data_IF_120604688677
#
_entry.id   IF_120604688677
#
_cell.length_a   1.000
_cell.length_b   1.000
_cell.length_c   1.000
_cell.angle_alpha   90.00
_cell.angle_beta   90.00
_cell.angle_gamma   90.00
#
_symmetry.space_group_name_H-M   'P 1'
#
loop_
_entity.id
_entity.type
_entity.pdbx_description
1 polymer ?
#
# COMPACT_ATOMS: atom_id res chain seq x y z
N UNK A 1 -30.54 1.15 -26.78
CA UNK A 1 -29.64 0.51 -25.60
C UNK A 1 -28.94 1.96 -24.88
N UNK A 2 -29.03 2.51 -23.91
CA UNK A 2 -28.20 3.85 -23.79
C UNK A 2 -26.87 3.43 -23.21
N UNK A 3 -26.31 4.00 -24.33
CA UNK A 3 -24.83 4.13 -24.02
C UNK A 3 -23.90 4.54 -22.67
N UNK A 4 -23.86 3.43 -21.81
CA UNK A 4 -22.94 3.50 -20.31
C UNK A 4 -21.75 4.69 -20.78
N UNK A 5 -22.57 5.88 -20.08
CA UNK A 5 -21.40 6.86 -19.85
C UNK A 5 -19.72 6.65 -18.85
N UNK A 6 -18.81 6.43 -19.82
CA UNK A 6 -17.43 5.49 -19.15
C UNK A 6 -17.39 6.82 -18.23
N UNK A 7 -17.76 6.77 -16.98
CA UNK A 7 -17.41 7.71 -16.33
C UNK A 7 -16.11 7.71 -16.02
N UNK A 8 -14.70 8.87 -15.78
CA UNK A 8 -13.95 8.83 -15.79
C UNK A 8 -13.34 8.44 -14.40
N UNK A 9 -12.51 7.16 -13.72
CA UNK A 9 -11.83 7.15 -12.45
C UNK A 9 -11.57 8.27 -11.67
N UNK A 10 -12.02 8.04 -10.62
CA UNK A 10 -11.24 9.95 -9.48
C UNK A 10 -10.04 9.41 -9.19
N UNK A 11 -9.36 10.72 -9.44
CA UNK A 11 -8.00 9.97 -9.48
C UNK A 11 -7.53 10.76 -7.97
N UNK A 12 -6.62 9.85 -7.43
CA UNK A 12 -5.97 10.35 -6.12
C UNK A 12 -4.91 10.45 -6.00
N UNK A 13 -4.37 11.34 -5.50
CA UNK A 13 -2.68 11.53 -5.30
C UNK A 13 -2.47 11.35 -3.54
N UNK A 14 -1.75 10.18 -3.89
CA UNK A 14 -1.01 9.66 -2.60
C UNK A 14 0.59 10.07 -2.77
N UNK A 15 1.28 11.29 -2.09
CA UNK A 15 2.43 11.62 -2.31
C UNK A 15 2.61 12.25 -1.01
N UNK A 16 4.22 11.76 -0.50
CA UNK A 16 4.62 12.05 0.80
C UNK A 16 4.35 10.95 1.47
N UNK A 17 4.16 11.07 3.51
CA UNK A 17 4.14 10.10 4.24
C UNK A 17 2.33 9.89 4.31
N UNK A 18 2.67 8.73 4.97
CA UNK A 18 1.00 8.62 5.29
C UNK A 18 0.36 9.58 5.71
N UNK A 19 0.75 9.96 6.82
CA UNK A 19 0.46 10.94 8.02
C UNK A 19 -0.09 12.21 7.10
N UNK A 20 0.45 12.48 5.47
CA UNK A 20 0.56 13.59 4.95
C UNK A 20 -1.03 13.85 4.30
N UNK A 21 -1.13 11.86 3.93
CA UNK A 21 -2.09 11.91 2.49
C UNK A 21 -3.77 11.26 3.16
N UNK A 22 -3.55 10.41 3.92
CA UNK A 22 -4.70 9.55 4.82
C UNK A 22 -5.70 10.17 5.10
N UNK A 23 -5.71 11.55 5.40
CA UNK A 23 -7.07 12.09 5.70
C UNK A 23 -7.27 12.34 4.05
N UNK A 24 -6.98 12.75 3.21
CA UNK A 24 -7.47 13.44 1.94
C UNK A 24 -7.73 11.62 0.63
N UNK A 25 -7.07 11.46 0.89
CA UNK A 25 -6.93 9.78 0.56
C UNK A 25 -8.41 9.00 0.50
N UNK A 26 -8.85 8.97 2.20
CA UNK A 26 -9.90 9.05 2.75
C UNK A 26 -11.35 9.56 2.31
N UNK A 27 -10.91 10.74 1.72
CA UNK A 27 -11.82 11.43 1.62
C UNK A 27 -12.11 11.53 0.13
N UNK A 28 -10.81 11.44 -0.79
CA UNK A 28 -11.40 11.17 -2.26
C UNK A 28 -11.69 9.91 -2.31
N UNK A 29 -11.18 9.02 -1.48
CA UNK A 29 -12.05 7.59 -1.18
C UNK A 29 -13.83 7.12 -1.03
N UNK A 30 -14.10 8.39 -0.59
CA UNK A 30 -15.67 8.68 -0.20
C UNK A 30 -16.26 9.37 -0.97
N UNK A 31 -15.85 9.70 -2.17
CA UNK A 31 -16.33 10.40 -3.19
C UNK A 31 -16.63 9.82 -4.34
N UNK A 32 -15.40 8.73 -4.43
CA UNK A 32 -15.68 7.35 -5.61
C UNK A 32 -17.21 6.74 -4.82
N UNK A 33 -18.26 6.30 -6.23
CA UNK A 33 -19.39 5.41 -5.69
C UNK A 33 -19.16 4.33 -5.38
N UNK A 34 -19.98 4.04 -4.46
CA UNK A 34 -19.50 2.08 -4.11
C UNK A 34 -19.40 1.27 -5.23
N UNK A 35 -18.72 0.60 -5.45
CA UNK A 35 -18.25 -0.27 -6.69
C UNK A 35 -17.64 0.30 -7.74
N UNK A 36 -17.99 1.83 -7.73
CA UNK A 36 -17.03 2.65 -8.22
C UNK A 36 -15.57 2.72 -8.31
N UNK A 37 -14.57 2.86 -9.98
CA UNK A 37 -13.39 3.05 -10.15
C UNK A 37 -12.54 4.60 -9.35
N UNK A 38 -11.30 3.74 -9.31
CA UNK A 38 -9.93 4.93 -8.76
C UNK A 38 -8.73 5.00 -9.35
N UNK A 39 -8.30 5.44 -9.39
CA UNK A 39 -7.01 5.07 -9.82
C UNK A 39 -5.86 6.48 -8.63
N UNK A 40 -5.02 5.44 -8.04
CA UNK A 40 -3.92 6.13 -7.26
C UNK A 40 -2.43 6.91 -8.47
N UNK A 41 -2.03 7.87 -7.84
CA UNK A 41 -0.90 8.04 -8.17
C UNK A 41 0.13 8.19 -6.83
N UNK A 42 0.76 7.65 -7.15
CA UNK A 42 1.80 7.31 -5.60
C UNK A 42 3.02 7.31 -5.75
N UNK A 43 3.80 8.25 -4.84
CA UNK A 43 4.90 8.84 -4.69
C UNK A 43 5.39 9.08 -3.14
N UNK A 44 5.19 7.69 -2.31
CA UNK A 44 5.62 7.75 -0.65
C UNK A 44 6.64 6.60 -0.57
N UNK A 45 7.32 7.18 0.41
CA UNK A 45 7.79 6.77 1.45
C UNK A 45 7.48 5.47 2.61
N UNK A 46 5.67 5.76 2.85
CA UNK A 46 5.31 5.03 3.45
C UNK A 46 5.37 6.10 4.76
N UNK A 47 4.97 5.48 6.22
CA UNK A 47 4.80 5.63 7.70
C UNK A 47 3.77 4.87 8.34
N UNK A 48 2.87 5.75 8.87
CA UNK A 48 2.05 5.05 9.51
C UNK A 48 0.97 3.59 9.31
N UNK A 49 1.63 2.71 9.50
CA UNK A 49 0.65 1.34 8.87
C UNK A 49 -0.97 1.17 9.80
N UNK A 50 -1.25 2.41 10.60
CA UNK A 50 -2.53 2.08 10.85
C UNK A 50 -3.14 2.60 9.84
N UNK A 51 -2.94 4.14 9.57
CA UNK A 51 -3.29 5.15 8.18
C UNK A 51 -3.61 4.07 7.20
N UNK A 52 -2.63 3.59 6.72
CA UNK A 52 -2.34 2.26 5.74
C UNK A 52 -3.79 1.73 5.68
N UNK A 53 -3.46 0.66 6.55
CA UNK A 53 -5.02 -0.12 6.70
C UNK A 53 -6.40 0.48 6.94
N UNK A 54 -6.41 1.62 7.36
CA UNK A 54 -7.80 2.23 7.25
C UNK A 54 -8.05 2.63 5.71
N UNK A 55 -7.11 3.12 4.77
CA UNK A 55 -7.29 3.36 3.27
C UNK A 55 -8.04 1.95 2.84
N UNK A 56 -7.06 0.75 2.86
CA UNK A 56 -6.91 -0.21 2.40
C UNK A 56 -8.21 -1.14 2.96
N UNK A 57 -8.87 -1.09 4.47
CA UNK A 57 -10.51 -1.15 4.97
C UNK A 57 -11.09 -0.60 4.38
N UNK A 58 -10.89 0.64 4.01
CA UNK A 58 -12.17 1.58 3.42
C UNK A 58 -12.60 1.03 1.88
N UNK A 59 -11.22 1.05 1.07
CA UNK A 59 -10.92 0.79 -0.46
C UNK A 59 -11.88 -0.83 -0.84
N UNK A 60 -11.85 -1.52 0.20
CA UNK A 60 -12.41 -3.04 0.68
C UNK A 60 -13.44 -3.11 0.87
N UNK A 61 -13.94 -2.33 2.21
CA UNK A 61 -15.30 -2.20 2.17
C UNK A 61 -16.12 -1.39 1.45
N UNK A 62 -15.58 -0.71 0.70
CA UNK A 62 -17.12 0.11 -0.67
C UNK A 62 -16.46 -0.74 -2.09
N UNK A 63 -15.89 -1.84 -1.71
CA UNK A 63 -15.66 -2.88 -3.26
C UNK A 63 -15.12 -1.93 -4.45
N UNK A 64 -14.54 -0.94 -4.20
CA UNK A 64 -13.70 0.25 -4.68
C UNK A 64 -12.78 -1.06 -5.89
N UNK A 65 -13.04 -0.44 -7.33
CA UNK A 65 -11.90 -1.10 -8.58
C UNK A 65 -11.10 -0.25 -8.42
N UNK A 66 -9.44 -0.40 -8.16
CA UNK A 66 -8.75 0.51 -7.84
C UNK A 66 -7.68 0.87 -9.50
N UNK A 67 -6.55 1.06 -9.26
CA UNK A 67 -5.56 1.24 -10.23
C UNK A 67 -4.69 2.08 -9.52
N UNK A 68 -3.63 1.53 -9.29
CA UNK A 68 -2.21 2.50 -8.79
C UNK A 68 -1.18 2.64 -9.71
N UNK A 69 -0.59 3.99 -9.65
CA UNK A 69 1.03 3.95 -10.78
C UNK A 69 1.74 4.52 -9.86
N UNK A 70 2.67 3.89 -9.74
CA UNK A 70 3.66 4.77 -9.38
C UNK A 70 4.64 5.69 -9.98
N UNK A 71 4.58 6.38 -9.25
CA UNK A 71 5.71 7.45 -10.48
C UNK A 71 6.92 8.00 -9.72
N UNK A 72 7.30 7.70 -8.72
CA UNK A 72 8.68 7.10 -8.62
C UNK A 72 8.94 6.39 -7.16
N UNK A 73 8.35 6.67 -5.71
CA UNK A 73 8.61 5.89 -4.75
C UNK A 73 7.19 5.12 -4.81
N UNK A 74 7.52 3.08 -3.75
CA UNK A 74 6.41 3.31 -3.35
C UNK A 74 7.16 2.44 -2.38
N UNK A 75 6.77 2.74 -1.07
CA UNK A 75 7.92 2.11 0.02
C UNK A 75 7.16 1.32 1.45
N UNK A 76 7.26 0.83 2.03
CA UNK A 76 6.73 0.32 3.43
C UNK A 76 5.10 0.11 3.51
N UNK A 77 4.54 1.05 4.17
CA UNK A 77 3.32 1.37 4.37
C UNK A 77 2.22 1.71 3.39
N UNK A 78 3.09 2.20 1.96
CA UNK A 78 2.08 2.64 1.03
C UNK A 78 2.40 1.21 0.30
N UNK A 79 3.06 0.71 0.44
CA UNK A 79 2.84 -0.72 -0.58
C UNK A 79 1.49 -1.54 -0.18
N UNK A 80 1.08 -1.08 0.85
CA UNK A 80 0.06 -1.96 1.09
C UNK A 80 -1.46 -1.60 0.07
N UNK A 81 -1.42 -0.12 -0.12
CA UNK A 81 -2.07 0.25 -0.32
C UNK A 81 -1.97 -0.45 -1.94
N UNK A 82 -0.70 0.31 -2.73
CA UNK A 82 -0.36 -0.56 -3.93
C UNK A 82 -0.60 -2.39 -4.23
N UNK A 83 -0.26 -2.59 -3.04
CA UNK A 83 -0.70 -4.10 -3.25
C UNK A 83 -2.37 -4.80 -2.88
N UNK A 84 -3.55 -3.87 -2.50
CA UNK A 84 -4.67 -3.67 -2.43
C UNK A 84 -5.55 -3.24 -4.04
N UNK A 85 -4.72 -2.71 -4.65
CA UNK A 85 -5.54 -2.46 -6.14
C UNK A 85 -4.91 -3.83 -7.29
N UNK A 86 -6.41 -3.74 -7.80
CA UNK A 86 -6.61 -4.87 -8.88
C UNK A 86 -5.49 -4.30 -9.94
N UNK A 87 -5.01 -3.63 -10.80
CA UNK A 87 -4.16 -2.86 -11.91
C UNK A 87 -2.84 -2.07 -10.76
N UNK A 88 -1.82 -2.65 -11.38
CA UNK A 88 -0.65 -1.71 -10.49
C UNK A 88 0.61 -1.66 -11.86
N UNK A 89 0.57 -0.42 -11.94
CA UNK A 89 1.90 0.16 -12.97
C UNK A 89 2.87 0.58 -12.26
N UNK A 90 4.10 0.20 -12.62
CA UNK A 90 5.39 0.99 -12.55
C UNK A 90 6.48 1.14 -13.73
N UNK A 91 7.26 1.81 -13.92
CA UNK A 91 8.33 2.37 -14.26
C UNK A 91 9.22 2.10 -14.60
N UNK A 92 10.27 1.36 -15.40
CA UNK A 92 12.11 0.86 -14.83
C UNK A 92 12.59 1.61 -14.12
N UNK A 93 11.87 2.76 -13.68
CA UNK A 93 12.92 3.81 -12.76
C UNK A 93 12.49 3.70 -11.36
N UNK A 94 10.81 3.31 -10.78
CA UNK A 94 10.43 3.01 -9.92
C UNK A 94 10.89 2.11 -8.73
N UNK A 95 10.58 2.81 -7.92
CA UNK A 95 11.41 2.16 -6.09
C UNK A 95 10.67 1.65 -5.29
N UNK A 96 10.64 0.52 -5.02
CA UNK A 96 9.53 0.11 -3.67
C UNK A 96 10.08 -0.59 -2.90
N UNK A 97 10.50 -0.39 -1.26
CA UNK A 97 10.83 -0.69 -0.68
C UNK A 97 10.30 -1.76 0.09
N UNK A 98 10.26 -2.94 -0.03
CA UNK A 98 10.05 -4.27 1.41
C UNK A 98 10.37 -4.02 2.66
N UNK A 99 9.92 -3.78 3.73
CA UNK A 99 10.61 -4.22 5.29
C UNK A 99 9.37 -4.21 5.98
N UNK A 100 9.99 -5.09 7.17
CA UNK A 100 9.12 -4.94 8.27
C UNK A 100 8.75 -3.79 8.66
N UNK A 101 8.06 -4.11 9.61
CA UNK A 101 7.57 -2.84 10.55
C UNK A 101 8.55 -2.51 11.61
N UNK A 102 8.89 -1.17 11.72
CA UNK A 102 9.82 -0.91 12.49
C UNK A 102 8.43 0.39 13.61
N UNK A 103 8.69 0.18 14.76
CA UNK A 103 8.22 0.84 15.84
C UNK A 103 9.21 1.98 16.55
N UNK A 104 8.99 2.77 17.61
CA UNK A 104 9.83 3.74 18.68
C UNK A 104 9.11 3.72 19.59
N UNK A 105 9.80 3.58 21.18
CA UNK A 105 9.26 4.27 22.29
C UNK A 105 9.58 4.90 22.60
N UNK A 106 8.79 5.87 23.19
CA UNK A 106 9.03 6.98 24.24
C UNK A 106 10.28 6.91 25.51
N UNK A 107 11.25 7.39 25.46
CA UNK A 107 12.54 7.75 26.46
C UNK A 107 12.44 6.79 27.77
N UNK A 108 10.86 6.84 28.54
CA UNK A 108 10.86 6.50 29.55
C UNK A 108 9.33 5.57 29.97
N UNK A 109 9.14 4.29 29.61
CA UNK A 109 8.14 3.25 29.86
C UNK A 109 8.38 2.66 30.55
N UNK A 110 7.06 2.34 31.81
CA UNK A 110 7.10 1.37 32.20
C UNK A 110 7.34 0.08 31.63
N UNK A 111 8.24 -1.19 32.57
CA UNK A 111 8.13 -2.48 31.97
C UNK A 111 7.04 -3.35 31.30
N UNK A 112 6.20 -3.05 32.23
CA UNK A 112 5.02 -3.81 31.81
C UNK A 112 4.03 -3.43 30.59
N UNK A 113 4.64 -1.70 30.61
CA UNK A 113 4.06 -0.85 28.80
C UNK A 113 4.92 -2.00 27.95
N UNK A 114 6.12 -1.81 27.75
CA UNK A 114 7.01 -2.46 27.04
C UNK A 114 6.78 -3.43 26.43
N UNK A 115 6.53 -4.93 27.81
CA UNK A 115 6.19 -5.85 27.12
C UNK A 115 4.86 -5.75 26.28
N UNK A 116 3.67 -4.74 26.55
CA UNK A 116 2.77 -4.94 25.77
C UNK A 116 2.32 -4.53 24.79
N UNK A 117 3.79 -3.39 24.61
CA UNK A 117 3.78 -3.04 23.26
C UNK A 117 4.61 -4.11 22.37
N UNK A 118 5.56 -4.53 23.04
CA UNK A 118 6.60 -5.77 22.16
C UNK A 118 5.47 -7.02 21.93
N UNK A 119 4.62 -7.09 22.59
CA UNK A 119 3.63 -8.60 22.11
C UNK A 119 2.99 -7.75 20.90
N UNK A 120 2.26 -6.56 21.18
CA UNK A 120 0.81 -5.96 20.33
C UNK A 120 1.22 -5.94 18.99
N UNK A 121 2.74 -5.02 19.18
CA UNK A 121 3.25 -4.76 17.44
C UNK A 121 4.29 -6.55 16.76
N UNK A 122 4.39 -7.26 17.66
CA UNK A 122 4.85 -8.17 17.02
C UNK A 122 3.78 -9.26 16.07
N UNK A 123 2.56 -9.29 17.33
CA UNK A 123 0.97 -9.95 16.92
C UNK A 123 0.66 -8.92 15.32
N UNK A 124 0.61 -8.01 15.31
CA UNK A 124 0.53 -6.45 14.10
C UNK A 124 1.17 -6.71 12.74
N UNK A 125 2.72 -6.63 13.12
CA UNK A 125 4.11 -7.15 12.21
C UNK A 125 3.19 -8.29 11.35
N UNK A 126 3.23 -9.33 11.94
CA UNK A 126 2.96 -10.87 11.49
C UNK A 126 1.60 -10.53 10.88
N UNK A 127 0.71 -9.98 11.24
CA UNK A 127 -0.84 -9.93 10.46
C UNK A 127 -0.46 -9.21 9.26
N UNK A 128 0.36 -8.00 9.05
CA UNK A 128 0.40 -6.90 7.91
C UNK A 128 1.27 -7.63 6.82
N UNK A 129 2.49 -8.58 7.71
CA UNK A 129 3.24 -9.00 6.55
C UNK A 129 2.06 -10.54 5.69
N UNK A 130 1.42 -10.54 6.81
CA UNK A 130 0.63 -12.13 5.97
C UNK A 130 -0.26 -11.05 5.20
N UNK A 131 -0.97 -9.80 5.53
CA UNK A 131 -2.07 -9.64 4.75
C UNK A 131 -1.18 -8.46 3.24
N UNK A 132 -0.28 -8.56 3.42
CA UNK A 132 0.91 -7.82 2.19
C UNK A 132 1.02 -8.81 1.47
N UNK A 133 0.77 -9.51 1.37
CA UNK A 133 1.21 -11.35 0.45
C UNK A 133 -0.19 -11.80 0.24
N UNK A 134 -1.39 -11.47 1.23
CA UNK A 134 -2.81 -11.88 0.70
C UNK A 134 -3.07 -10.79 -0.89
N UNK A 135 -2.50 -9.49 -0.25
CA UNK A 135 -3.21 -8.35 -1.35
C UNK A 135 -2.55 -8.35 -2.44
N UNK A 136 -1.13 -8.90 -2.80
CA UNK A 136 -0.73 -9.22 -4.11
C UNK A 136 -0.92 -10.14 -4.66
N UNK A 137 -1.33 -10.88 -4.64
CA UNK A 137 -2.08 -12.29 -4.96
C UNK A 137 -1.30 -13.33 -5.65
N UNK A 138 -0.01 -13.16 -5.52
CA UNK A 138 0.59 -13.87 -6.12
C UNK A 138 2.38 -13.85 -5.49
N UNK A 139 3.72 -14.48 -6.47
CA UNK A 139 4.60 -14.65 -5.52
C UNK A 139 5.11 -14.37 -4.34
N UNK A 140 4.04 -15.12 -3.54
CA UNK A 140 4.13 -15.10 -1.84
C UNK A 140 5.67 -15.11 -1.26
N UNK A 141 6.29 -16.38 -1.63
CA UNK A 141 7.69 -16.36 -1.29
C UNK A 141 8.39 -14.94 -1.47
N UNK A 142 8.20 -14.79 -3.10
CA UNK A 142 9.29 -13.53 -3.03
C UNK A 142 9.25 -12.46 -2.37
N UNK A 143 7.80 -11.94 -1.81
CA UNK A 143 7.00 -11.05 -1.33
C UNK A 143 7.66 -11.22 0.08
N UNK A 144 7.68 -12.30 0.79
CA UNK A 144 8.03 -12.68 1.86
C UNK A 144 9.56 -12.63 2.11
N UNK A 145 10.67 -12.91 1.18
CA UNK A 145 11.29 -12.91 1.22
C UNK A 145 12.15 -11.55 1.53
N UNK A 146 11.39 -10.33 0.16
CA UNK A 146 11.76 -9.08 0.19
C UNK A 146 11.62 -8.45 1.64
N UNK A 147 10.50 -8.53 2.14
CA UNK A 147 10.18 -7.97 3.39
C UNK A 147 10.99 -8.18 4.54
N UNK A 148 11.47 -9.18 4.77
CA UNK A 148 12.30 -10.18 5.58
C UNK A 148 13.31 -8.99 5.34
N UNK A 149 14.22 -9.20 4.05
CA UNK A 149 15.36 -8.83 4.24
C UNK A 149 15.58 -7.07 4.18
N UNK A 150 14.19 -6.21 3.85
CA UNK A 150 14.45 -5.13 3.80
C UNK A 150 14.69 -4.73 2.40
N UNK A 151 14.34 -5.23 1.44
CA UNK A 151 14.94 -4.71 0.08
C UNK A 151 14.48 -3.67 -0.55
N UNK A 152 15.17 -3.11 -1.44
CA UNK A 152 14.70 -2.36 -2.50
C UNK A 152 14.41 -2.93 -3.67
N UNK A 153 12.89 -2.98 -4.14
CA UNK A 153 12.77 -3.38 -5.37
C UNK A 153 12.67 -2.74 -6.36
N UNK A 154 13.07 -3.06 -7.83
CA UNK A 154 13.12 -2.16 -9.04
C UNK A 154 11.35 -1.90 -9.56
N UNK A 155 10.90 -1.75 -10.57
CA UNK A 155 9.88 -1.97 -11.47
C UNK A 155 10.12 -2.83 -12.22
N UNK A 156 11.63 -3.39 -12.66
CA UNK A 156 11.89 -4.31 -13.39
C UNK A 156 11.29 -5.73 -12.65
N UNK A 157 12.21 -5.54 -11.22
CA UNK A 157 12.26 -6.99 -10.79
C UNK A 157 10.65 -7.17 -10.14
N UNK A 158 9.55 -6.30 -9.83
CA UNK A 158 8.60 -6.54 -9.64
C UNK A 158 7.29 -7.18 -10.27
N UNK A 159 7.72 -6.49 -11.85
CA UNK A 159 6.88 -6.85 -12.75
C UNK A 159 7.30 -7.84 -13.61
N UNK A 160 8.97 -8.69 -13.63
CA UNK A 160 9.32 -10.04 -13.20
C UNK A 160 8.99 -11.44 -12.39
N UNK A 161 8.39 -10.82 -11.27
CA UNK A 161 7.29 -11.41 -10.37
C UNK A 161 6.15 -11.64 -10.68
N UNK A 162 5.71 -10.89 -11.63
CA UNK A 162 3.95 -10.92 -11.95
C UNK A 162 3.44 -9.88 -11.35
N UNK A 163 4.32 -9.12 -10.44
CA UNK A 163 2.78 -8.08 -9.37
C UNK A 163 2.50 -7.05 -10.00
N UNK A 164 3.20 -6.21 -11.27
CA UNK A 164 3.00 -5.30 -11.75
C UNK A 164 2.94 -5.60 -13.53
N UNK A 165 2.29 -4.50 -14.04
CA UNK A 165 2.59 -4.19 -15.70
C UNK A 165 3.50 -2.77 -15.72
N UNK A 166 4.16 -3.17 -16.62
CA UNK A 166 5.57 -2.04 -17.04
C UNK A 166 4.95 -0.96 -17.76
N UNK A 167 5.02 0.19 -17.31
CA UNK A 167 4.49 1.35 -18.21
C UNK A 167 6.30 2.09 -18.46
N UNK A 168 5.83 2.39 -19.92
CA UNK A 168 7.17 2.97 -21.08
C UNK A 168 7.05 4.42 -20.42
N UNK A 169 8.14 5.13 -20.07
CA UNK A 169 8.25 6.73 -20.20
C UNK A 169 9.39 7.58 -20.85
#
# INVERSE_FOLDING_TARGET
MPKSKTRTPVEIAVVGEVDDWEEDVIKGLLEVPARGECAFYIDSAGGSVYGALAVVTLLRYRRLDAAAVVLGECSSAALMLFAACRRRFVTPYSTLLFHRMKWESEKRIASTEALNWAKHFGDLEKDVDDLQVRLFGGAAEQVREWTLLGRYVTGREIVAAGLAEMFEI
#
